data_IF_914875865485
#
_entry.id   IF_914875865485
#
_cell.length_a   1.000
_cell.length_b   1.000
_cell.length_c   1.000
_cell.angle_alpha   90.00
_cell.angle_beta   90.00
_cell.angle_gamma   90.00
#
_symmetry.space_group_name_H-M   'P 1'
#
loop_
_entity.id
_entity.type
_entity.pdbx_description
1 polymer ?
#
# COMPACT_ATOMS: atom_id res chain seq x y z
N UNK A 1 18.91 13.49 -29.69
CA UNK A 1 19.02 12.71 -28.80
C UNK A 1 17.93 11.88 -27.76
N UNK A 2 16.87 13.00 -27.87
CA UNK A 2 14.83 12.51 -27.59
C UNK A 2 14.75 11.40 -28.69
N UNK A 3 14.53 11.51 -29.58
CA UNK A 3 14.20 10.40 -30.22
C UNK A 3 14.70 9.26 -30.51
N UNK A 4 16.04 9.40 -30.19
CA UNK A 4 17.12 8.38 -30.18
C UNK A 4 16.54 7.44 -29.12
N UNK A 5 16.48 8.15 -27.84
CA UNK A 5 15.98 7.47 -26.13
C UNK A 5 14.62 6.99 -26.60
N UNK A 6 13.54 7.28 -27.07
CA UNK A 6 12.44 7.19 -27.59
C UNK A 6 12.51 5.47 -28.51
N UNK A 7 12.72 5.75 -29.48
CA UNK A 7 13.52 4.13 -30.15
C UNK A 7 13.79 3.46 -29.57
N UNK A 8 14.99 3.73 -28.61
CA UNK A 8 15.48 2.43 -27.80
C UNK A 8 14.28 2.48 -26.36
N UNK A 9 13.46 3.09 -26.25
CA UNK A 9 12.31 2.81 -24.80
C UNK A 9 11.78 0.99 -25.96
N UNK A 10 11.49 1.59 -27.16
CA UNK A 10 10.35 1.11 -28.33
C UNK A 10 10.64 -0.23 -28.40
N UNK A 11 12.31 0.03 -28.84
CA UNK A 11 12.60 -1.26 -29.06
C UNK A 11 13.47 -2.44 -28.12
N UNK A 12 13.52 -2.05 -27.02
CA UNK A 12 13.21 -2.63 -25.46
C UNK A 12 11.93 -3.36 -25.21
N UNK A 13 10.86 -2.52 -24.95
CA UNK A 13 9.50 -2.98 -24.83
C UNK A 13 9.44 -3.83 -26.02
N UNK A 14 9.85 -4.39 -27.45
CA UNK A 14 10.27 -5.40 -28.41
C UNK A 14 10.88 -6.62 -28.15
N UNK A 15 12.16 -6.33 -27.56
CA UNK A 15 12.67 -7.40 -27.46
C UNK A 15 12.07 -8.09 -26.17
N UNK A 16 11.49 -6.97 -25.04
CA UNK A 16 10.80 -7.92 -23.94
C UNK A 16 9.83 -8.53 -24.20
N UNK A 17 8.81 -8.15 -24.80
CA UNK A 17 7.75 -9.22 -25.88
C UNK A 17 8.12 -10.41 -26.28
N UNK A 18 9.05 -10.01 -27.29
CA UNK A 18 9.76 -11.02 -28.10
C UNK A 18 10.43 -12.38 -26.97
N UNK A 19 11.15 -11.91 -26.10
CA UNK A 19 12.04 -12.55 -25.42
C UNK A 19 12.91 -12.87 -25.89
N UNK A 20 13.72 -12.00 -26.70
CA UNK A 20 14.76 -12.13 -28.18
C UNK A 20 16.37 -12.26 -27.12
N UNK A 21 15.88 -11.21 -25.84
CA UNK A 21 17.71 -11.13 -25.39
C UNK A 21 17.41 -11.56 -23.55
N UNK A 22 18.34 -11.11 -23.18
CA UNK A 22 18.34 -11.28 -21.15
C UNK A 22 17.50 -10.07 -20.93
N UNK A 23 17.07 -10.52 -19.80
CA UNK A 23 16.04 -9.35 -19.08
C UNK A 23 16.71 -8.44 -18.52
N UNK A 24 18.61 -8.86 -17.92
CA UNK A 24 19.33 -7.62 -17.80
C UNK A 24 19.98 -6.78 -18.63
N UNK A 25 19.87 -7.19 -19.91
CA UNK A 25 20.55 -6.85 -20.75
C UNK A 25 19.33 -5.45 -21.85
N UNK A 26 18.20 -6.44 -21.47
CA UNK A 26 17.01 -5.33 -21.57
C UNK A 26 16.94 -4.07 -20.96
N UNK A 27 17.08 -4.33 -19.54
CA UNK A 27 16.99 -3.17 -18.79
C UNK A 27 17.67 -2.25 -18.88
N UNK A 28 19.49 -2.67 -18.78
CA UNK A 28 20.41 -1.68 -18.74
C UNK A 28 20.96 -1.22 -19.67
N UNK A 29 21.15 -1.48 -20.72
CA UNK A 29 21.25 -1.28 -22.25
C UNK A 29 19.99 -0.11 -22.60
N UNK A 30 18.92 -0.48 -22.87
CA UNK A 30 18.09 -0.39 -23.56
C UNK A 30 17.21 0.86 -22.78
N UNK A 31 16.57 0.59 -22.06
CA UNK A 31 15.53 0.98 -21.07
C UNK A 31 16.38 2.19 -20.08
N UNK A 32 17.08 1.64 -19.44
CA UNK A 32 17.89 2.56 -18.65
C UNK A 32 18.59 3.38 -18.97
N UNK A 33 19.45 3.02 -20.12
CA UNK A 33 20.24 4.06 -21.15
C UNK A 33 19.37 4.94 -21.42
N UNK A 34 18.20 4.75 -22.08
CA UNK A 34 17.17 5.71 -22.67
C UNK A 34 16.73 6.84 -21.74
N UNK A 35 16.87 6.37 -20.19
CA UNK A 35 16.51 7.14 -19.37
C UNK A 35 17.47 8.29 -18.76
N UNK A 36 18.68 7.72 -18.95
CA UNK A 36 19.95 8.45 -18.74
C UNK A 36 20.28 9.43 -19.43
N UNK A 37 19.92 8.85 -20.98
CA UNK A 37 20.24 9.83 -22.31
C UNK A 37 19.20 11.40 -22.18
N UNK A 38 17.67 11.06 -21.80
CA UNK A 38 16.77 11.95 -21.58
C UNK A 38 17.19 12.64 -20.63
N UNK A 39 17.53 12.24 -19.55
CA UNK A 39 17.60 12.97 -17.89
C UNK A 39 19.01 13.72 -18.19
N UNK A 40 20.35 13.55 -19.74
CA UNK A 40 21.49 14.42 -19.22
C UNK A 40 20.72 15.28 -20.78
N UNK A 41 19.98 15.10 -21.50
CA UNK A 41 19.08 15.99 -22.13
C UNK A 41 18.59 17.39 -21.59
N UNK A 42 18.68 17.37 -20.12
CA UNK A 42 17.46 18.49 -19.29
C UNK A 42 16.40 18.68 -19.58
N UNK A 43 15.17 17.61 -20.04
CA UNK A 43 14.21 17.35 -20.76
C UNK A 43 12.95 16.66 -19.51
N UNK A 44 12.30 17.66 -18.82
CA UNK A 44 11.44 17.66 -18.12
C UNK A 44 10.24 17.71 -19.05
N UNK A 45 10.55 16.73 -19.74
CA UNK A 45 9.02 15.83 -20.96
C UNK A 45 8.51 14.91 -20.75
N UNK A 46 7.54 15.16 -21.11
CA UNK A 46 6.82 13.92 -20.94
C UNK A 46 7.20 12.82 -21.64
N UNK A 47 8.59 12.92 -22.55
CA UNK A 47 8.79 11.63 -23.02
C UNK A 47 9.86 11.25 -21.71
N UNK A 48 10.30 11.89 -20.93
CA UNK A 48 11.25 11.36 -19.67
C UNK A 48 10.14 10.70 -18.52
N UNK A 49 9.32 11.13 -18.04
CA UNK A 49 8.14 10.93 -17.73
C UNK A 49 7.20 8.87 -17.80
N UNK A 50 7.10 9.21 -19.55
CA UNK A 50 6.55 7.67 -20.06
C UNK A 50 8.16 7.71 -20.12
N UNK A 51 9.32 7.53 -20.22
CA UNK A 51 10.42 6.46 -19.93
C UNK A 51 10.78 5.56 -19.12
N UNK A 52 10.60 6.31 -17.77
CA UNK A 52 10.46 6.09 -16.38
C UNK A 52 8.98 5.17 -16.58
N UNK A 53 8.24 5.38 -16.56
CA UNK A 53 7.07 4.75 -16.74
C UNK A 53 7.17 3.41 -17.57
N UNK A 54 7.34 3.31 -18.39
CA UNK A 54 8.10 1.98 -19.68
C UNK A 54 9.22 1.31 -18.47
N UNK A 55 10.22 1.55 -18.36
CA UNK A 55 11.10 0.90 -17.33
C UNK A 55 10.22 0.78 -15.89
N UNK A 56 9.65 1.66 -15.41
CA UNK A 56 9.13 0.60 -14.04
C UNK A 56 7.76 -0.24 -14.56
N UNK A 57 7.52 -0.37 -15.37
CA UNK A 57 6.43 -1.21 -16.23
C UNK A 57 7.31 -2.57 -16.51
N UNK A 58 8.46 -2.83 -16.91
CA UNK A 58 9.26 -3.50 -17.75
C UNK A 58 10.12 -4.40 -16.29
N UNK A 59 10.16 -3.22 -14.93
CA UNK A 59 11.06 -4.08 -13.87
C UNK A 59 10.01 -4.67 -12.91
N UNK A 60 8.82 -3.97 -12.85
CA UNK A 60 7.02 -4.99 -12.52
C UNK A 60 7.00 -5.95 -12.87
N UNK A 61 7.09 -6.13 -14.61
CA UNK A 61 6.64 -7.19 -15.27
C UNK A 61 7.80 -8.54 -14.66
N UNK A 62 9.06 -8.81 -14.53
CA UNK A 62 9.86 -9.16 -14.05
C UNK A 62 9.88 -9.38 -12.88
N UNK A 63 9.81 -8.63 -11.69
CA UNK A 63 8.97 -8.82 -10.81
C UNK A 63 7.67 -9.77 -10.34
N UNK A 64 6.52 -9.52 -11.10
CA UNK A 64 5.73 -10.39 -11.55
C UNK A 64 5.95 -11.82 -11.41
N UNK A 65 7.17 -11.97 -12.56
CA UNK A 65 7.88 -13.65 -13.19
C UNK A 65 8.27 -14.60 -12.24
N UNK A 66 8.72 -13.51 -10.87
CA UNK A 66 9.86 -14.17 -10.54
C UNK A 66 8.94 -14.57 -9.47
N UNK A 67 8.12 -13.70 -9.12
CA UNK A 67 7.21 -14.11 -7.93
C UNK A 67 6.32 -15.35 -8.03
N UNK A 68 5.28 -15.63 -9.48
CA UNK A 68 5.13 -16.83 -10.41
C UNK A 68 5.87 -17.41 -10.12
N UNK A 69 6.57 -17.63 -10.20
CA UNK A 69 7.95 -18.82 -10.57
C UNK A 69 8.34 -19.08 -8.90
N UNK A 70 8.49 -18.14 -7.85
CA UNK A 70 8.84 -18.73 -6.31
C UNK A 70 7.61 -19.13 -5.71
N UNK A 71 6.05 -19.01 -6.02
CA UNK A 71 4.92 -19.18 -5.83
C UNK A 71 4.72 -20.75 -6.53
N UNK A 72 5.28 -20.95 -7.64
CA UNK A 72 4.95 -21.84 -8.32
C UNK A 72 5.45 -23.61 -7.32
N UNK A 73 4.82 -24.58 -7.54
CA UNK A 73 5.38 -25.78 -6.96
C UNK A 73 6.63 -26.49 -7.06
N UNK A 74 6.93 -26.31 -8.47
CA UNK A 74 8.21 -26.60 -8.68
C UNK A 74 9.38 -26.46 -7.49
N UNK A 75 9.46 -24.82 -7.44
CA UNK A 75 9.98 -24.17 -6.38
C UNK A 75 9.90 -25.26 -5.25
N UNK A 76 8.75 -24.79 -5.19
CA UNK A 76 8.39 -25.54 -3.49
C UNK A 76 8.76 -27.00 -3.59
N UNK A 77 8.87 -28.00 -4.46
CA UNK A 77 9.72 -29.13 -4.05
C UNK A 77 10.60 -29.03 -4.55
N UNK A 78 11.73 -28.02 -4.94
CA UNK A 78 13.44 -27.68 -4.98
C UNK A 78 13.57 -27.30 -3.91
N UNK A 79 12.48 -26.63 -3.19
CA UNK A 79 12.83 -26.50 -1.69
C UNK A 79 13.11 -27.76 -0.43
N UNK A 80 11.65 -28.40 -0.69
CA UNK A 80 11.44 -29.60 0.10
C UNK A 80 13.05 -30.54 -0.35
N UNK A 81 13.06 -30.66 -1.57
CA UNK A 81 14.57 -31.09 -1.69
C UNK A 81 15.68 -30.57 -1.24
N UNK A 82 15.82 -29.85 -1.44
CA UNK A 82 16.98 -28.64 -0.34
C UNK A 82 16.67 -28.98 1.01
N UNK A 83 15.48 -29.17 2.03
CA UNK A 83 15.74 -29.44 3.50
C UNK A 83 15.43 -30.84 3.71
N UNK A 84 15.56 -32.12 2.70
CA UNK A 84 15.92 -33.23 2.86
C UNK A 84 17.68 -33.44 2.68
N UNK A 85 17.78 -32.88 1.64
CA UNK A 85 19.39 -32.61 1.25
C UNK A 85 20.07 -32.17 2.55
N UNK A 86 19.40 -31.36 3.34
CA UNK A 86 20.71 -30.56 4.40
C UNK A 86 20.38 -31.76 5.52
N UNK A 87 18.76 -32.33 5.63
CA UNK A 87 19.13 -33.37 7.03
C UNK A 87 20.04 -34.61 6.83
N UNK A 88 19.83 -35.01 5.48
CA UNK A 88 21.09 -36.16 5.09
C UNK A 88 21.71 -35.90 5.33
N UNK A 89 22.80 -34.87 5.17
CA UNK A 89 23.99 -34.45 5.25
C UNK A 89 24.14 -34.39 6.62
N UNK A 90 23.01 -33.61 7.96
CA UNK A 90 23.38 -33.47 9.09
C UNK A 90 23.31 -34.72 10.18
N UNK A 91 22.51 -35.61 9.53
CA UNK A 91 22.07 -36.88 10.30
C UNK A 91 23.20 -38.13 9.65
N UNK A 92 23.99 -37.96 9.15
CA UNK A 92 24.95 -38.60 8.41
C UNK A 92 26.24 -38.55 8.73
N UNK A 93 26.99 -39.74 9.85
CA UNK A 93 27.89 -39.59 10.62
C UNK A 93 29.04 -39.69 9.69
N UNK A 94 30.52 -38.99 9.96
CA UNK A 94 31.49 -39.33 8.58
C UNK A 94 32.30 -40.82 8.83
N UNK A 95 31.83 -41.78 9.71
CA UNK A 95 32.57 -42.42 9.34
C UNK A 95 31.57 -43.98 8.17
N UNK A 96 30.99 -43.28 7.23
CA UNK A 96 31.05 -44.22 6.24
C UNK A 96 31.54 -44.92 5.33
N UNK A 97 31.46 -45.98 4.04
CA UNK A 97 32.01 -46.08 3.10
C UNK A 97 32.84 -45.06 2.26
N UNK A 98 34.09 -45.35 1.67
CA UNK A 98 34.94 -44.58 0.87
C UNK A 98 33.22 -43.89 -0.47
N UNK A 99 32.46 -44.54 -1.12
CA UNK A 99 31.72 -44.69 -1.63
C UNK A 99 30.81 -43.38 -1.25
N UNK A 100 30.27 -43.37 -0.20
CA UNK A 100 29.22 -42.86 0.70
C UNK A 100 30.13 -41.07 0.89
N UNK A 101 30.97 -41.15 0.98
CA UNK A 101 31.98 -40.11 1.56
C UNK A 101 31.88 -39.02 0.35
N UNK A 102 31.91 -39.80 -1.13
CA UNK A 102 31.29 -39.12 -2.39
C UNK A 102 30.41 -38.56 -2.73
N UNK A 103 29.15 -39.75 -2.64
CA UNK A 103 27.82 -39.04 -2.85
C UNK A 103 27.66 -38.01 -1.68
N UNK A 104 27.66 -38.13 -0.34
CA UNK A 104 28.05 -36.51 0.34
C UNK A 104 28.31 -35.22 0.06
N UNK A 105 30.03 -35.31 -0.70
CA UNK A 105 30.32 -34.72 -1.04
C UNK A 105 29.47 -33.59 -2.34
N UNK A 106 29.23 -34.57 -3.17
CA UNK A 106 28.45 -34.08 -4.51
C UNK A 106 26.65 -34.10 -4.27
N UNK A 107 26.00 -34.07 -3.12
CA UNK A 107 24.98 -33.72 -3.15
C UNK A 107 25.15 -32.27 -1.91
N UNK A 108 26.38 -32.51 -1.06
CA UNK A 108 26.75 -30.84 -0.43
C UNK A 108 26.85 -29.78 -1.74
N UNK A 109 27.70 -30.27 -2.79
CA UNK A 109 28.07 -29.20 -4.00
C UNK A 109 26.38 -28.70 -4.44
N UNK A 110 26.00 -30.01 -4.72
CA UNK A 110 24.72 -29.66 -5.30
C UNK A 110 23.66 -28.72 -4.80
N UNK A 111 23.64 -29.00 -3.33
CA UNK A 111 22.54 -28.04 -1.87
C UNK A 111 23.43 -26.48 -2.61
N UNK A 112 24.31 -26.62 -2.45
CA UNK A 112 25.13 -25.01 -2.48
C UNK A 112 25.11 -24.57 -3.48
N UNK A 113 24.59 -24.98 -4.88
CA UNK A 113 24.42 -24.10 -5.87
C UNK A 113 23.47 -24.18 -6.02
N UNK A 114 21.82 -24.64 -5.83
CA UNK A 114 21.04 -24.67 -5.97
C UNK A 114 20.08 -23.76 -4.63
N UNK A 115 20.76 -23.75 -3.59
CA UNK A 115 20.77 -22.37 -2.54
C UNK A 115 21.59 -20.89 -3.11
N UNK A 116 22.38 -21.29 -3.74
CA UNK A 116 23.35 -19.58 -4.51
C UNK A 116 22.35 -19.36 -5.74
N UNK A 117 20.97 -20.13 -6.36
CA UNK A 117 20.25 -19.89 -7.28
C UNK A 117 19.30 -19.27 -6.72
N UNK A 118 18.57 -19.99 -5.41
CA UNK A 118 17.25 -19.31 -4.75
C UNK A 118 17.73 -18.18 -4.07
N UNK A 119 19.21 -18.00 -3.59
CA UNK A 119 19.59 -16.49 -3.11
C UNK A 119 19.69 -15.56 -4.20
N UNK A 120 20.30 -15.79 -5.52
CA UNK A 120 20.14 -14.98 -6.65
C UNK A 120 18.64 -14.15 -7.03
N UNK A 121 17.91 -15.63 -7.18
CA UNK A 121 16.84 -14.73 -7.48
C UNK A 121 15.59 -14.34 -6.62
N UNK A 122 16.11 -14.48 -5.30
CA UNK A 122 15.29 -13.20 -4.09
C UNK A 122 16.25 -11.98 -4.67
N UNK A 123 17.32 -12.05 -4.53
CA UNK A 123 18.42 -10.81 -4.62
C UNK A 123 17.81 -10.22 -5.94
N UNK A 124 17.33 -9.97 -7.10
CA UNK A 124 16.97 -9.94 -8.59
C UNK A 124 15.51 -9.30 -8.49
N UNK A 125 14.71 -9.98 -7.69
CA UNK A 125 13.35 -9.66 -6.93
C UNK A 125 13.10 -8.43 -6.38
N UNK A 126 14.24 -8.49 -5.23
CA UNK A 126 14.21 -7.14 -4.45
C UNK A 126 14.97 -6.10 -5.41
N UNK A 127 15.87 -6.36 -6.31
CA UNK A 127 16.05 -5.22 -7.15
C UNK A 127 15.18 -4.93 -8.17
N UNK A 128 14.51 -5.84 -8.63
CA UNK A 128 13.33 -5.24 -9.60
C UNK A 128 12.38 -4.36 -8.94
N UNK A 129 12.21 -4.93 -7.97
CA UNK A 129 10.83 -4.28 -6.79
C UNK A 129 11.22 -2.81 -6.49
N UNK A 130 12.84 -2.66 -5.75
CA UNK A 130 13.58 -1.09 -5.52
C UNK A 130 13.37 -0.89 -6.88
N UNK A 131 13.90 -0.88 -8.17
CA UNK A 131 13.81 -0.62 -9.75
C UNK A 131 11.87 0.17 -10.06
N UNK A 132 11.51 -0.87 -9.87
CA UNK A 132 9.63 -0.18 -10.05
C UNK A 132 9.78 0.97 -9.47
N UNK A 133 9.24 0.57 -7.88
CA UNK A 133 9.54 1.41 -7.52
C UNK A 133 9.80 2.87 -7.60
N UNK A 134 10.54 3.20 -7.40
CA UNK A 134 12.09 4.13 -8.14
C UNK A 134 11.09 4.69 -9.19
N UNK A 135 11.54 4.00 -10.32
CA UNK A 135 10.15 4.76 -11.84
C UNK A 135 9.11 5.01 -11.22
N UNK A 136 8.69 4.30 -10.93
CA UNK A 136 6.55 5.13 -10.77
C UNK A 136 6.72 6.34 -9.95
N UNK A 137 7.93 6.38 -8.79
CA UNK A 137 7.65 7.36 -7.91
C UNK A 137 7.69 8.80 -8.98
N UNK A 138 8.71 8.40 -9.43
CA UNK A 138 9.68 9.72 -10.73
C UNK A 138 8.37 9.71 -11.58
N UNK A 139 7.93 9.16 -12.09
CA UNK A 139 6.71 8.79 -13.17
C UNK A 139 5.74 10.11 -12.50
N UNK A 140 5.56 9.50 -11.22
CA UNK A 140 4.08 10.02 -10.72
C UNK A 140 4.20 11.56 -10.24
N UNK A 141 5.84 12.00 -10.14
CA UNK A 141 6.31 13.45 -9.44
C UNK A 141 5.89 14.30 -11.08
N UNK A 142 6.48 14.07 -11.98
CA UNK A 142 6.79 14.70 -13.23
C UNK A 142 5.40 14.81 -13.99
N UNK A 143 4.52 13.62 -13.91
CA UNK A 143 3.24 13.95 -14.85
C UNK A 143 1.90 13.26 -13.79
N UNK A 144 0.61 14.14 -14.45
CA UNK A 144 -0.68 13.71 -13.76
C UNK A 144 -0.90 12.91 -15.05
N UNK A 145 -0.48 12.61 -16.54
CA UNK A 145 -1.31 11.71 -17.07
C UNK A 145 -1.27 9.97 -17.08
N UNK A 146 -0.44 9.70 -15.95
CA UNK A 146 -0.21 8.61 -15.54
C UNK A 146 -0.74 8.21 -13.79
N UNK A 147 -1.59 9.30 -13.45
CA UNK A 147 -1.86 8.92 -11.81
C UNK A 147 -2.72 7.93 -11.17
N UNK A 148 -3.12 7.12 -12.16
CA UNK A 148 -4.08 5.28 -12.05
C UNK A 148 -2.79 5.13 -11.52
N UNK A 149 -1.17 4.85 -12.00
CA UNK A 149 0.08 4.14 -11.42
C UNK A 149 0.44 4.12 -9.88
N UNK A 150 -0.55 5.18 -9.43
CA UNK A 150 -0.33 5.12 -8.05
C UNK A 150 -1.33 3.76 -7.10
N UNK A 151 -2.19 3.62 -8.12
CA UNK A 151 -2.63 2.53 -7.19
C UNK A 151 -1.64 0.86 -7.12
N UNK A 152 -0.82 0.88 -8.35
CA UNK A 152 0.02 -0.06 -8.88
C UNK A 152 1.24 -0.09 -7.46
N UNK A 153 1.72 1.37 -7.55
CA UNK A 153 2.44 1.57 -6.22
C UNK A 153 2.30 1.16 -5.30
N UNK A 154 1.11 1.44 -4.76
CA UNK A 154 0.57 1.40 -3.28
C UNK A 154 0.47 -0.26 -2.85
N UNK A 155 -0.13 -0.92 -4.28
CA UNK A 155 0.25 -2.16 -4.28
C UNK A 155 0.98 -2.95 -3.75
N UNK A 156 2.10 -2.47 -4.72
CA UNK A 156 3.43 -3.27 -4.37
C UNK A 156 4.06 -2.63 -3.06
N UNK A 157 3.81 -1.82 -2.53
CA UNK A 157 4.54 -0.66 -1.17
C UNK A 157 3.69 -1.77 -0.40
N UNK A 158 2.30 -1.73 -0.10
CA UNK A 158 1.72 -2.75 0.38
C UNK A 158 1.93 -4.26 0.55
N UNK A 159 2.19 -4.96 -0.77
CA UNK A 159 2.80 -6.24 -0.20
C UNK A 159 3.86 -6.57 -0.32
N UNK A 160 4.35 -5.49 0.48
CA UNK A 160 6.15 -5.69 0.83
C UNK A 160 6.76 -4.51 1.33
N UNK A 161 5.24 -4.48 2.48
CA UNK A 161 5.51 -3.47 4.02
C UNK A 161 6.50 -3.88 5.37
N UNK A 162 6.90 -5.42 4.93
CA UNK A 162 8.36 -6.00 6.21
C UNK A 162 9.65 -5.33 5.81
N UNK A 163 9.36 -5.28 3.95
CA UNK A 163 11.12 -4.56 3.76
C UNK A 163 11.54 -3.30 4.30
N UNK A 164 12.32 -3.30 4.71
CA UNK A 164 13.29 -2.13 4.89
C UNK A 164 13.47 -0.80 4.00
N UNK A 165 13.86 -1.59 3.16
CA UNK A 165 14.60 -1.13 1.80
C UNK A 165 13.59 -0.16 1.02
N UNK A 166 12.23 -0.81 1.21
CA UNK A 166 11.20 -0.42 0.59
C UNK A 166 10.70 0.75 0.82
N UNK A 167 10.47 1.03 2.45
CA UNK A 167 10.19 1.51 3.19
C UNK A 167 10.95 3.15 3.37
N UNK A 168 12.12 2.78 3.24
CA UNK A 168 13.43 3.79 3.23
C UNK A 168 13.06 4.40 2.09
N UNK A 169 13.38 4.08 0.28
CA UNK A 169 13.10 4.61 -0.96
C UNK A 169 11.66 5.19 -0.74
N UNK A 170 10.31 5.17 -0.74
CA UNK A 170 9.12 5.34 -0.45
C UNK A 170 9.37 6.62 0.62
N UNK A 171 9.91 6.87 1.49
CA UNK A 171 9.76 7.39 2.62
C UNK A 171 10.33 9.16 2.03
N UNK A 172 11.27 8.97 1.04
CA UNK A 172 11.99 9.60 0.44
C UNK A 172 10.96 9.94 -0.78
N UNK A 173 10.43 9.65 -1.39
CA UNK A 173 10.13 9.47 -3.02
C UNK A 173 8.02 10.05 -2.27
N UNK A 174 7.68 9.60 -1.28
CA UNK A 174 6.02 9.81 -1.25
C UNK A 174 5.80 10.80 -0.78
N UNK A 175 7.03 11.50 -0.26
CA UNK A 175 7.09 12.81 0.26
C UNK A 175 6.79 14.11 0.11
N UNK A 176 7.37 13.35 -2.07
CA UNK A 176 7.76 14.87 -2.66
C UNK A 176 6.17 14.39 -3.64
N UNK A 177 5.74 13.70 -4.10
CA UNK A 177 4.43 13.64 -4.29
C UNK A 177 3.29 14.64 -3.63
N UNK A 178 2.78 15.32 -5.09
CA UNK A 178 1.30 15.98 -4.59
C UNK A 178 0.54 15.16 -3.84
N UNK A 179 -0.26 15.82 -2.56
CA UNK A 179 -1.18 14.97 -2.04
C UNK A 179 -2.45 14.89 -2.34
N UNK A 180 -2.96 15.36 -3.47
CA UNK A 180 -4.42 15.03 -4.26
C UNK A 180 -4.24 14.00 -4.38
N UNK A 181 -3.22 13.69 -5.21
CA UNK A 181 -3.15 12.22 -5.95
C UNK A 181 -3.50 11.10 -5.38
N UNK A 182 -3.41 11.30 -3.71
CA UNK A 182 -3.53 9.88 -2.28
C UNK A 182 -4.88 10.09 -2.09
N UNK A 183 -6.10 11.33 -3.12
CA UNK A 183 -7.57 11.17 -2.49
C UNK A 183 -8.00 10.26 -2.84
N UNK A 184 -7.93 9.49 -3.99
CA UNK A 184 -8.90 8.32 -4.64
C UNK A 184 -8.54 7.80 -3.83
N UNK A 185 -7.39 7.13 -3.15
CA UNK A 185 -6.98 6.04 -2.27
C UNK A 185 -7.00 6.08 -1.05
N UNK A 186 -7.77 7.10 -0.52
CA UNK A 186 -7.97 7.44 1.06
C UNK A 186 -8.51 6.21 1.47
N UNK A 187 -9.21 5.76 1.58
CA UNK A 187 -10.35 4.60 1.98
C UNK A 187 -9.68 3.15 2.06
N UNK A 188 -8.60 3.20 0.75
CA UNK A 188 -7.84 1.63 1.25
C UNK A 188 -6.52 1.92 2.10
N UNK A 189 -5.61 3.03 2.06
CA UNK A 189 -4.91 3.59 2.83
C UNK A 189 -5.24 3.53 4.21
N UNK A 190 -6.66 4.50 4.24
CA UNK A 190 -6.96 4.22 5.90
C UNK A 190 -7.36 3.17 6.72
N UNK A 191 -8.21 1.83 5.96
CA UNK A 191 -8.25 0.86 6.21
C UNK A 191 -7.14 0.00 6.46
N UNK A 192 -5.76 0.42 6.50
CA UNK A 192 -4.50 -0.48 6.93
C UNK A 192 -3.85 0.65 7.75
N UNK A 193 -4.25 1.61 8.28
CA UNK A 193 -3.75 2.68 9.36
C UNK A 193 -3.60 2.06 10.66
N UNK A 194 -2.73 2.01 11.04
CA UNK A 194 -2.39 1.51 12.96
C UNK A 194 -1.83 2.15 13.36
N UNK A 195 -1.55 2.58 14.91
CA UNK A 195 -1.32 3.31 15.61
C UNK A 195 0.34 3.25 14.97
N UNK A 196 0.87 4.18 14.90
CA UNK A 196 2.75 3.98 14.58
C UNK A 196 3.68 3.59 15.70
N UNK A 197 4.45 2.66 15.95
CA UNK A 197 5.67 2.81 16.83
C UNK A 197 6.23 3.35 17.38
N UNK A 198 6.95 3.62 18.76
CA UNK A 198 7.40 4.32 18.43
C UNK A 198 8.65 4.05 18.66
N UNK A 199 9.02 3.07 18.25
CA UNK A 199 10.75 2.31 18.07
C UNK A 199 10.55 1.55 16.30
N UNK A 200 10.99 3.02 15.05
CA UNK A 200 11.65 2.62 14.29
C UNK A 200 11.38 3.86 13.19
N UNK A 201 12.35 4.30 12.79
CA UNK A 201 12.52 5.28 11.39
C UNK A 201 11.82 5.47 10.36
N UNK A 202 11.49 4.20 10.34
CA UNK A 202 11.20 3.91 8.62
C UNK A 202 10.16 2.60 8.92
N UNK A 203 9.51 2.89 9.85
CA UNK A 203 8.55 1.43 9.90
C UNK A 203 7.10 1.68 8.62
N UNK A 204 6.64 0.66 8.42
CA UNK A 204 5.28 1.00 6.83
C UNK A 204 4.65 1.72 7.93
N UNK A 205 3.94 1.32 9.17
CA UNK A 205 2.87 2.03 9.76
C UNK A 205 3.25 3.28 9.84
N UNK A 206 4.24 4.08 10.01
CA UNK A 206 4.23 5.58 10.11
C UNK A 206 4.62 5.96 9.58
N UNK A 207 5.39 5.43 8.20
CA UNK A 207 5.24 6.51 6.86
C UNK A 207 3.41 6.32 6.54
N UNK A 208 2.79 5.66 6.24
CA UNK A 208 1.42 5.21 5.96
C UNK A 208 0.78 6.64 6.95
N UNK A 209 1.10 6.46 8.12
CA UNK A 209 0.15 7.53 9.16
C UNK A 209 0.46 9.08 8.92
N UNK A 210 1.94 9.30 8.57
CA UNK A 210 2.15 10.56 7.90
C UNK A 210 1.74 10.80 6.71
N UNK A 211 1.69 10.31 5.41
CA UNK A 211 0.61 10.26 4.39
C UNK A 211 -0.28 10.64 4.63
N UNK A 212 -1.33 9.81 5.39
CA UNK A 212 -2.51 10.18 5.80
C UNK A 212 -2.50 11.42 6.51
N UNK A 213 -1.53 11.77 7.37
CA UNK A 213 -1.71 12.79 7.84
C UNK A 213 -1.52 14.04 6.88
N UNK A 214 -0.68 14.18 6.12
CA UNK A 214 -0.41 15.33 5.09
C UNK A 214 -1.80 15.50 4.25
N UNK A 215 -2.08 14.18 3.78
CA UNK A 215 -3.29 13.95 2.64
C UNK A 215 -4.44 15.07 3.52
N UNK A 216 -4.82 14.47 4.80
CA UNK A 216 -6.16 14.72 5.73
C UNK A 216 -5.98 16.58 5.61
N UNK A 217 -4.52 16.59 6.21
CA UNK A 217 -4.50 18.50 6.29
C UNK A 217 -4.50 18.92 4.84
N UNK A 218 -3.90 18.52 3.77
CA UNK A 218 -4.22 19.27 2.35
C UNK A 218 -5.54 19.40 1.88
N UNK A 219 -6.43 18.16 2.08
CA UNK A 219 -7.56 18.30 1.73
C UNK A 219 -8.66 17.66 2.84
N UNK A 220 -8.98 18.50 3.11
CA UNK A 220 -9.41 18.25 4.79
C UNK A 220 -11.14 17.29 4.15
N UNK A 221 -11.81 18.14 3.06
CA UNK A 221 -13.19 17.87 3.00
C UNK A 221 -13.64 16.57 2.33
N UNK A 222 -12.56 16.02 1.54
CA UNK A 222 -12.46 14.75 0.92
C UNK A 222 -12.23 13.52 2.01
N UNK A 223 -11.17 14.25 3.16
CA UNK A 223 -10.75 12.95 3.67
C UNK A 223 -10.81 12.97 4.99
N UNK A 224 -11.66 14.07 5.97
CA UNK A 224 -12.17 13.73 7.19
C UNK A 224 -12.89 13.21 7.52
N UNK A 225 -14.22 12.80 6.42
CA UNK A 225 -15.42 12.03 6.62
C UNK A 225 -14.79 10.82 7.07
N UNK A 226 -14.04 10.05 6.03
CA UNK A 226 -13.18 9.00 6.25
C UNK A 226 -12.28 8.82 7.22
N UNK A 227 -11.62 9.35 8.01
CA UNK A 227 -11.15 9.33 9.45
C UNK A 227 -11.89 9.21 10.38
N UNK A 228 -12.91 10.47 10.50
CA UNK A 228 -13.78 10.25 11.42
C UNK A 228 -15.02 8.93 11.29
N UNK A 229 -15.17 8.36 10.53
CA UNK A 229 -15.97 7.11 9.84
C UNK A 229 -15.16 6.04 10.70
N UNK A 230 -13.45 5.92 10.69
CA UNK A 230 -12.87 4.91 10.99
C UNK A 230 -13.15 5.04 12.92
N UNK A 231 -12.97 6.40 13.21
CA UNK A 231 -13.31 6.59 15.05
C UNK A 231 -14.72 6.64 15.28
N UNK A 232 -15.38 6.27 14.63
CA UNK A 232 -17.26 6.33 15.01
C UNK A 232 -17.36 4.43 14.72
N UNK A 233 -16.47 4.00 14.59
CA UNK A 233 -16.47 2.41 13.67
C UNK A 233 -17.04 1.81 15.30
N UNK A 234 -16.87 1.84 16.40
CA UNK A 234 -17.32 1.48 17.51
C UNK A 234 -18.23 1.84 18.05
N UNK A 235 -18.97 3.17 17.61
CA UNK A 235 -20.12 3.58 18.38
C UNK A 235 -21.65 2.74 18.46
N UNK A 236 -21.06 1.87 17.94
CA UNK A 236 -22.19 0.72 17.51
C UNK A 236 -22.64 0.08 18.68
N UNK A 237 -21.09 -0.26 19.02
CA UNK A 237 -21.75 -1.19 20.69
C UNK A 237 -22.27 -0.28 21.62
N UNK A 238 -21.82 0.99 21.74
CA UNK A 238 -22.02 1.77 22.97
C UNK A 238 -23.51 2.40 22.73
N UNK A 239 -24.15 2.27 21.38
CA UNK A 239 -25.42 3.24 21.21
C UNK A 239 -26.59 1.77 21.41
N UNK A 240 -26.53 0.54 21.01
CA UNK A 240 -27.22 -0.50 21.15
C UNK A 240 -27.39 -1.16 22.28
N UNK A 241 -26.15 -0.88 23.36
CA UNK A 241 -26.74 -1.47 25.05
C UNK A 241 -26.28 -2.90 24.95
N UNK A 242 -25.89 -3.66 23.15
CA UNK A 242 -25.72 -4.87 23.54
C UNK A 242 -24.24 -5.69 23.71
N UNK A 243 -24.26 -5.75 25.12
CA UNK A 243 -22.99 -6.51 25.29
C UNK A 243 -22.34 -7.68 23.82
N UNK A 244 -21.43 -7.66 24.19
CA UNK A 244 -20.66 -8.48 22.81
C UNK A 244 -20.93 -9.88 22.16
N UNK A 245 -22.13 -10.35 22.88
CA UNK A 245 -22.89 -11.89 22.48
C UNK A 245 -23.49 -11.82 21.44
N UNK A 246 -24.39 -10.80 20.77
CA UNK A 246 -25.63 -11.69 19.63
C UNK A 246 -24.87 -9.99 18.36
N UNK A 247 -23.82 -10.69 18.11
CA UNK A 247 -23.32 -10.03 16.69
C UNK A 247 -23.87 -10.86 15.49
N UNK A 248 -24.39 -10.65 14.39
CA UNK A 248 -24.68 -11.59 13.35
C UNK A 248 -23.64 -12.17 12.85
N UNK A 249 -23.25 -13.63 12.39
CA UNK A 249 -22.43 -14.88 12.41
C UNK A 249 -21.23 -14.37 11.40
N UNK A 250 -21.39 -13.12 10.92
CA UNK A 250 -20.00 -12.67 9.70
C UNK A 250 -18.77 -12.08 10.33
N UNK A 251 -19.04 -11.98 11.60
CA UNK A 251 -17.63 -11.55 12.44
C UNK A 251 -17.30 -11.52 13.14
N UNK A 252 -17.11 -13.25 13.49
CA UNK A 252 -16.50 -14.15 14.75
C UNK A 252 -15.56 -14.73 14.17
N UNK A 253 -14.83 -14.54 13.22
CA UNK A 253 -13.56 -15.30 12.78
C UNK A 253 -12.26 -14.65 12.46
N UNK A 254 -12.43 -13.71 13.63
CA UNK A 254 -11.03 -12.81 13.67
C UNK A 254 -10.68 -12.35 15.53
N UNK A 255 -10.75 -13.46 16.45
CA UNK A 255 -10.78 -13.67 17.66
C UNK A 255 -9.81 -14.04 17.96
N UNK A 256 -8.66 -14.37 17.31
CA UNK A 256 -6.70 -14.48 18.02
C UNK A 256 -5.63 -13.55 17.53
N UNK A 257 -5.03 -12.87 18.72
CA UNK A 257 -4.47 -11.37 18.74
C UNK A 257 -5.23 -10.69 18.71
N UNK A 258 -4.65 -9.09 19.45
CA UNK A 258 -5.80 -8.03 19.18
C UNK A 258 -6.18 -7.72 18.06
N UNK A 259 -7.20 -7.22 18.41
CA UNK A 259 -8.11 -7.05 17.00
C UNK A 259 -7.59 -6.27 16.03
N UNK A 260 -7.52 -6.32 14.64
CA UNK A 260 -6.86 -5.38 13.99
C UNK A 260 -8.39 -4.02 13.53
N UNK A 261 -9.03 -4.38 14.19
CA UNK A 261 -10.17 -3.13 14.63
C UNK A 261 -9.73 -2.07 15.24
N UNK A 262 -9.17 -2.54 16.27
CA UNK A 262 -9.10 -1.63 17.68
C UNK A 262 -7.40 -0.60 17.24
N UNK A 263 -6.74 -1.46 16.62
CA UNK A 263 -5.52 -0.86 16.38
C UNK A 263 -6.07 0.19 15.25
N UNK A 264 -6.64 0.29 14.25
CA UNK A 264 -6.99 1.11 13.28
C UNK A 264 -7.90 2.44 14.31
N UNK A 265 -8.43 2.12 14.97
CA UNK A 265 -9.60 3.26 15.60
C UNK A 265 -8.57 3.74 16.12
N UNK A 266 -7.39 3.21 17.18
CA UNK A 266 -6.93 4.04 17.69
C UNK A 266 -5.88 4.85 16.86
N UNK A 267 -5.53 4.07 15.90
CA UNK A 267 -4.72 5.11 15.04
C UNK A 267 -5.09 6.02 14.32
N UNK A 268 -6.70 6.50 14.47
CA UNK A 268 -7.49 7.17 14.17
C UNK A 268 -7.75 8.49 14.56
N UNK A 269 -8.05 7.99 15.98
CA UNK A 269 -8.04 9.18 17.47
C UNK A 269 -6.64 9.51 17.86
N UNK A 270 -5.94 9.13 17.24
CA UNK A 270 -4.59 9.60 17.17
C UNK A 270 -4.20 10.41 16.47
N UNK A 271 -4.58 10.41 14.79
CA UNK A 271 -4.75 10.98 13.99
C UNK A 271 -5.45 12.42 14.05
N UNK A 272 -6.69 12.56 14.52
CA UNK A 272 -7.76 12.97 14.85
C UNK A 272 -7.20 14.10 15.66
N UNK A 273 -6.94 13.62 17.09
CA UNK A 273 -5.67 14.20 18.13
C UNK A 273 -4.97 15.15 17.86
N UNK A 274 -3.96 14.57 16.55
CA UNK A 274 -2.70 15.45 16.31
C UNK A 274 -3.44 16.69 15.24
N UNK A 275 -4.53 16.52 14.56
CA UNK A 275 -5.34 17.49 13.78
C UNK A 275 -5.77 18.48 14.46
N UNK A 276 -6.34 18.11 15.32
CA UNK A 276 -6.58 19.09 16.59
C UNK A 276 -5.43 20.44 17.08
N UNK A 277 -4.32 19.93 16.77
CA UNK A 277 -3.48 20.62 17.38
C UNK A 277 -2.32 21.22 16.29
N UNK A 278 -2.40 20.97 15.11
CA UNK A 278 -2.08 20.98 14.31
C UNK A 278 -2.30 22.25 13.68
N UNK A 279 -3.69 23.13 13.65
CA UNK A 279 -4.47 24.19 13.40
C UNK A 279 -4.70 24.63 11.82
N UNK A 280 -4.94 25.37 11.40
CA UNK A 280 -5.57 25.70 10.37
C UNK A 280 -6.78 25.28 9.75
N UNK A 281 -7.17 25.17 8.54
CA UNK A 281 -8.56 24.46 8.08
C UNK A 281 -9.51 23.57 8.80
N UNK A 282 -8.25 22.61 8.59
CA UNK A 282 -8.83 21.47 9.90
C UNK A 282 -9.48 21.72 10.99
N UNK A 283 -8.50 22.71 12.00
CA UNK A 283 -9.14 23.02 13.49
C UNK A 283 -10.38 23.60 13.50
N UNK A 284 -11.03 24.64 12.84
CA UNK A 284 -12.17 24.55 12.57
C UNK A 284 -13.35 24.00 11.35
N UNK A 285 -12.95 23.09 10.64
CA UNK A 285 -13.69 22.21 9.58
C UNK A 285 -13.83 21.06 11.19
N UNK A 286 -13.64 20.69 11.70
CA UNK A 286 -13.36 18.97 12.50
C UNK A 286 -14.12 19.08 13.54
N UNK A 287 -14.24 20.18 14.40
CA UNK A 287 -15.48 20.08 15.26
C UNK A 287 -16.68 20.15 14.53
N UNK A 288 -16.92 20.90 13.60
CA UNK A 288 -17.80 21.10 12.91
C UNK A 288 -18.50 19.92 12.41
N UNK A 289 -17.73 19.43 11.74
CA UNK A 289 -17.59 17.74 10.62
C UNK A 289 -18.33 16.52 11.97
N UNK A 290 -17.60 16.50 12.91
CA UNK A 290 -17.73 15.68 14.24
C UNK A 290 -19.15 15.90 14.92
N UNK A 291 -19.87 17.33 15.32
CA UNK A 291 -21.08 17.55 15.35
C UNK A 291 -22.04 16.97 14.43
N UNK A 292 -21.74 17.48 13.13
CA UNK A 292 -22.95 16.67 11.71
C UNK A 292 -22.59 15.20 11.96
N UNK A 293 -21.72 14.60 12.15
CA UNK A 293 -21.67 13.42 12.21
C UNK A 293 -22.26 12.17 13.28
N UNK A 294 -22.34 13.21 14.61
CA UNK A 294 -22.92 12.81 15.90
C UNK A 294 -24.58 12.61 15.88
N UNK A 295 -24.55 13.87 14.61
CA UNK A 295 -25.87 14.21 14.87
C UNK A 295 -26.83 13.03 13.81
N UNK A 296 -26.19 12.62 12.84
CA UNK A 296 -26.44 11.86 11.92
C UNK A 296 -26.74 10.53 12.15
N UNK A 297 -25.63 9.89 13.36
CA UNK A 297 -25.21 9.00 14.08
C UNK A 297 -27.04 8.78 15.15
N UNK A 298 -26.83 9.98 15.80
CA UNK A 298 -28.32 9.74 16.42
C UNK A 298 -29.43 9.84 15.63
N UNK A 299 -29.48 10.22 14.45
CA UNK A 299 -30.87 10.05 13.52
C UNK A 299 -31.00 8.65 13.44
N UNK A 300 -29.86 8.03 12.61
CA UNK A 300 -29.76 6.85 12.74
C UNK A 300 -30.51 5.82 13.91
N UNK A 301 -30.24 6.34 14.96
CA UNK A 301 -30.56 5.75 15.64
C UNK A 301 -31.85 5.75 16.54
N UNK A 302 -32.52 6.77 16.09
CA UNK A 302 -34.02 7.07 16.12
C UNK A 302 -34.88 5.81 15.59
N UNK A 303 -35.60 5.52 16.93
CA UNK A 303 -36.94 4.08 16.87
C UNK A 303 -37.77 4.83 15.51
N UNK A 304 -37.56 3.93 14.16
CA UNK A 304 -38.84 4.44 13.39
C UNK A 304 -40.30 4.66 14.00
N UNK A 305 -41.18 5.72 13.02
CA UNK A 305 -42.36 5.77 13.31
C UNK A 305 -43.44 4.78 12.86
N UNK A 306 -43.99 4.03 13.53
CA UNK A 306 -44.93 3.07 13.29
C UNK A 306 -45.51 3.01 11.93
N UNK A 307 -45.61 4.36 11.45
CA UNK A 307 -46.10 5.23 10.18
C UNK A 307 -45.61 4.56 9.22
N UNK A 308 -46.59 4.01 8.29
CA UNK A 308 -46.61 3.47 6.88
C UNK A 308 -45.26 4.11 6.32
N UNK A 309 -44.87 3.34 5.11
CA UNK A 309 -43.80 3.84 4.29
C UNK A 309 -43.21 4.82 4.14
N UNK A 310 -44.35 5.75 3.91
CA UNK A 310 -44.40 7.27 3.16
C UNK A 310 -45.19 8.06 3.63
N UNK A 311 -45.29 7.90 4.75
CA UNK A 311 -45.62 9.14 5.73
C UNK A 311 -44.38 10.01 5.60
N UNK A 312 -44.81 11.54 5.68
CA UNK A 312 -44.27 12.55 6.04
C UNK A 312 -43.84 12.46 8.12
N UNK A 313 -42.30 12.42 7.95
CA UNK A 313 -42.33 12.18 10.22
C UNK A 313 -42.02 13.27 10.26
N UNK A 314 -42.30 13.85 11.22
CA UNK A 314 -41.90 14.81 12.27
C UNK A 314 -40.65 14.10 12.64
N UNK A 315 -39.65 15.07 12.77
CA UNK A 315 -38.34 14.79 13.81
C UNK A 315 -38.61 15.36 14.87
N UNK A 316 -37.99 14.74 16.17
CA UNK A 316 -38.06 15.10 17.60
C UNK A 316 -37.28 16.18 17.59
N UNK A 317 -38.19 16.91 18.51
CA UNK A 317 -37.25 18.40 18.67
C UNK A 317 -36.50 18.53 19.59
N UNK A 318 -35.99 17.23 19.95
CA UNK A 318 -34.40 17.48 20.70
C UNK A 318 -33.38 16.51 20.02
N UNK A 319 -33.79 15.93 18.39
CA UNK A 319 -32.55 15.83 17.94
C UNK A 319 -31.58 16.76 17.66
N UNK A 320 -30.02 16.45 17.44
CA UNK A 320 -29.05 17.58 17.15
C UNK A 320 -29.29 17.90 15.81
N UNK A 321 -29.50 17.19 15.17
CA UNK A 321 -29.51 18.01 13.48
C UNK A 321 -30.27 18.85 13.76
N UNK A 322 -31.39 19.27 14.76
CA UNK A 322 -32.14 20.43 14.14
C UNK A 322 -31.73 21.84 15.23
N UNK A 323 -30.45 21.08 16.12
CA UNK A 323 -29.82 22.07 16.93
C UNK A 323 -28.48 22.56 16.28
N UNK A 324 -28.44 21.94 15.04
CA UNK A 324 -26.88 22.40 13.74
C UNK A 324 -27.11 23.83 13.92
N UNK A 325 -27.00 24.88 14.41
CA UNK A 325 -26.74 25.80 14.13
C UNK A 325 -24.81 26.06 13.09
N UNK A 326 -25.03 27.21 11.97
CA UNK A 326 -23.75 27.30 12.16
C UNK A 326 -22.49 26.53 11.47
N UNK A 327 -22.78 25.88 10.43
CA UNK A 327 -21.43 25.08 9.80
C UNK A 327 -21.37 25.51 8.19
N UNK A 328 -20.33 27.14 9.04
CA UNK A 328 -19.79 27.40 7.87
C UNK A 328 -18.67 27.20 7.34
N UNK A 329 -17.70 25.59 7.27
CA UNK A 329 -16.76 24.94 6.60
C UNK A 329 -17.08 23.78 6.76
N UNK A 330 -18.25 23.29 6.56
CA UNK A 330 -18.62 22.31 6.14
C UNK A 330 -19.50 21.82 5.35
N UNK A 331 -19.02 21.45 3.69
CA UNK A 331 -19.63 21.81 2.29
C UNK A 331 -21.01 20.59 2.61
N UNK A 332 -21.84 20.44 1.59
CA UNK A 332 -22.54 19.17 1.32
C UNK A 332 -21.46 17.96 1.23
N UNK A 333 -22.01 17.08 1.96
CA UNK A 333 -20.55 16.00 1.52
C UNK A 333 -20.46 15.19 0.13
N UNK A 334 -22.24 15.47 -0.12
CA UNK A 334 -22.39 14.19 -1.80
C UNK A 334 -22.22 15.52 -2.63
N UNK A 335 -21.67 16.56 -2.50
CA UNK A 335 -21.42 18.28 -3.53
C UNK A 335 -19.70 17.62 -4.16
N UNK A 336 -19.67 17.90 -5.39
CA UNK A 336 -18.27 17.96 -5.93
C UNK A 336 -17.41 18.64 -5.52
N UNK A 337 -16.54 19.16 -4.84
CA UNK A 337 -16.23 19.65 -4.38
C UNK A 337 -14.77 19.75 -5.71
N UNK A 338 -14.75 20.72 -6.62
CA UNK A 338 -13.76 20.85 -7.90
C UNK A 338 -12.97 21.37 -7.09
#
# INVERSE_FOLDING_TARGET
>A
KIAYAEVLQLYGECLAEARSENSDTIAREYLDKAVHLLEGAGACSEALWTAHLRLARFADGQLQGIDRYLGSPEFQAKQDLLTQSSQILDSTPSRGSREDARALRLLERQSDLDRGEAAGLRASRTRYLLQALGNYLRCLRGSSTHDLRLFRLASLWVGNASLPDVNALLQEGLMQLESYKFVPLIYQLAARMSRPRARGQSDFATLLFQLIERVVREHPHQTLPVVLALCNAEKDAEATGKSSNMAAPRAKKAKTTGAPAEDRVEGARLLVSRLRQAGGTVASTLPQLERLMDAYIQLAYLDPPQTGANAVVNLPRDVLLLKLGCLDHVPVLTQTVE
#
